data_IF_602667098860
#
_entry.id   IF_602667098860
#
_cell.length_a   1.000
_cell.length_b   1.000
_cell.length_c   1.000
_cell.angle_alpha   90.00
_cell.angle_beta   90.00
_cell.angle_gamma   90.00
#
_symmetry.space_group_name_H-M   'P 1'
#
loop_
_entity.id
_entity.type
_entity.pdbx_description
1 polymer ?
#
# COMPACT_ATOMS: atom_id res chain seq x y z
N UNK A 1 -0.19 -3.47 19.88
CA UNK A 1 -1.05 -2.85 18.17
C UNK A 1 -0.58 -1.95 18.35
N UNK A 2 0.77 -2.11 17.03
CA UNK A 2 1.18 -0.69 16.55
C UNK A 2 -0.44 -0.29 15.66
N UNK A 3 -0.95 1.19 15.82
CA UNK A 3 -1.29 1.71 15.29
C UNK A 3 -1.29 2.96 14.81
N UNK A 4 -1.34 3.68 14.12
CA UNK A 4 -0.85 5.03 13.06
C UNK A 4 -1.29 5.63 14.44
N UNK A 5 -0.80 6.90 14.35
CA UNK A 5 -0.90 8.23 15.36
C UNK A 5 -2.33 8.02 15.58
N UNK A 6 -3.05 8.23 14.63
CA UNK A 6 -4.31 8.05 14.62
C UNK A 6 -5.19 7.12 14.85
N UNK A 7 -4.67 5.73 15.26
CA UNK A 7 -5.36 4.48 15.73
C UNK A 7 -6.10 3.70 14.55
N UNK A 8 -5.83 4.25 13.24
CA UNK A 8 -6.06 3.16 12.00
C UNK A 8 -5.18 1.82 12.14
N UNK A 9 -5.32 0.82 11.79
CA UNK A 9 -4.78 -0.40 11.88
C UNK A 9 -4.12 -0.19 10.27
N UNK A 10 -2.56 -0.55 10.70
CA UNK A 10 -1.40 -1.23 9.83
C UNK A 10 -1.76 -2.33 9.49
N UNK A 11 -1.37 -2.45 8.09
CA UNK A 11 -1.57 -3.94 6.65
C UNK A 11 -0.41 -4.11 6.26
N UNK A 12 0.04 -5.30 6.26
CA UNK A 12 1.06 -5.16 5.64
C UNK A 12 0.58 -5.63 3.93
N UNK A 13 0.82 -5.33 2.97
CA UNK A 13 0.35 -5.83 1.40
C UNK A 13 1.38 -7.06 0.77
N UNK A 14 1.22 -8.05 0.78
CA UNK A 14 2.15 -8.90 0.22
C UNK A 14 1.83 -8.96 -1.34
N UNK A 15 1.12 -9.21 -1.72
CA UNK A 15 0.35 -9.45 -3.43
C UNK A 15 -0.28 -8.46 -3.95
N UNK A 16 0.11 -7.60 -4.78
CA UNK A 16 -1.36 -6.88 -5.88
C UNK A 16 -1.71 -7.43 -7.13
N UNK A 17 -3.12 -7.64 -7.37
CA UNK A 17 -3.71 -8.39 -8.66
C UNK A 17 -4.50 -7.36 -9.28
N UNK A 18 -4.76 -7.39 -11.05
CA UNK A 18 -5.61 -6.76 -11.15
C UNK A 18 -6.63 -8.09 -11.92
N UNK A 19 -7.80 -7.68 -11.62
CA UNK A 19 -8.72 -8.57 -12.40
C UNK A 19 -10.01 -8.19 -12.97
N UNK A 20 -11.14 -7.99 -13.82
CA UNK A 20 -12.39 -7.85 -14.01
C UNK A 20 -12.58 -6.42 -13.52
N UNK A 21 -11.85 -5.41 -13.40
CA UNK A 21 -11.80 -4.07 -13.41
C UNK A 21 -11.23 -3.75 -11.74
N UNK A 22 -10.86 -4.58 -10.94
CA UNK A 22 -10.68 -4.68 -9.29
C UNK A 22 -9.51 -4.89 -9.11
N UNK A 23 -8.89 -3.84 -7.95
CA UNK A 23 -7.53 -4.25 -7.74
C UNK A 23 -7.93 -4.80 -6.46
N UNK A 24 -7.25 -5.77 -6.11
CA UNK A 24 -7.04 -7.05 -5.19
C UNK A 24 -5.79 -6.90 -4.21
N UNK A 25 -5.74 -6.42 -3.27
CA UNK A 25 -4.73 -6.68 -2.14
C UNK A 25 -4.62 -7.84 -1.24
N UNK A 26 -3.45 -8.54 -1.13
CA UNK A 26 -3.84 -9.95 -0.88
C UNK A 26 -2.63 -9.45 0.76
N UNK A 27 -3.44 -9.03 1.59
CA UNK A 27 -2.91 -8.06 3.08
C UNK A 27 -3.34 -8.67 4.07
N UNK A 28 -2.37 -8.27 5.36
CA UNK A 28 -2.42 -9.27 6.53
C UNK A 28 -2.40 -7.29 7.69
N UNK A 29 -3.51 -7.44 8.52
CA UNK A 29 -3.63 -6.26 9.47
C UNK A 29 -2.93 -7.09 10.56
N UNK A 30 -1.82 -6.08 11.38
CA UNK A 30 -1.24 -7.09 12.27
C UNK A 30 -1.91 -7.46 13.45
N UNK A 31 -1.24 -8.79 13.82
CA UNK A 31 -1.98 -9.93 14.82
C UNK A 31 -3.45 -10.27 14.25
N UNK A 32 -3.84 -10.64 12.69
CA UNK A 32 -5.10 -10.95 11.99
C UNK A 32 -4.51 -11.97 11.14
N UNK A 33 -5.02 -12.85 10.52
CA UNK A 33 -5.40 -13.53 9.19
C UNK A 33 -5.04 -12.78 8.29
N UNK A 34 -4.30 -13.23 7.36
CA UNK A 34 -4.56 -12.61 5.72
C UNK A 34 -5.81 -12.86 5.10
N UNK A 35 -5.95 -11.49 4.57
CA UNK A 35 -7.21 -11.53 4.03
C UNK A 35 -6.86 -10.29 2.56
N UNK A 36 -8.19 -10.65 1.47
CA UNK A 36 -7.87 -10.09 0.36
C UNK A 36 -8.69 -8.76 0.68
N UNK A 37 -7.94 -7.78 0.05
CA UNK A 37 -9.13 -6.70 0.41
C UNK A 37 -8.85 -6.20 -1.19
N UNK A 38 -10.31 -5.39 -1.39
CA UNK A 38 -10.69 -5.64 -2.63
C UNK A 38 -11.44 -4.07 -2.93
N UNK A 39 -10.39 -3.61 -3.92
CA UNK A 39 -10.99 -1.99 -3.91
C UNK A 39 -11.54 -2.04 -5.45
N UNK A 40 -12.76 -1.30 -5.46
CA UNK A 40 -13.47 -1.49 -6.59
C UNK A 40 -13.51 0.53 -6.75
N UNK A 41 -13.26 0.74 -8.31
CA UNK A 41 -13.31 2.23 -8.91
C UNK A 41 -14.50 3.24 -8.15
N UNK A 42 -15.67 2.15 -7.44
CA UNK A 42 -16.25 3.11 -6.81
C UNK A 42 -16.43 3.56 -5.26
N UNK A 43 -15.10 2.37 -5.02
CA UNK A 43 -14.62 2.90 -3.09
C UNK A 43 -13.85 4.11 -3.15
N UNK A 44 -12.59 3.97 -4.69
CA UNK A 44 -11.73 5.07 -4.64
C UNK A 44 -12.49 5.85 -4.85
N UNK A 45 -13.58 6.16 -5.86
CA UNK A 45 -14.40 7.50 -6.07
C UNK A 45 -14.92 8.11 -4.74
N UNK A 46 -15.63 7.16 -3.51
CA UNK A 46 -15.89 7.77 -2.40
C UNK A 46 -15.01 8.16 -1.14
N UNK A 47 -13.49 7.24 -1.47
CA UNK A 47 -12.46 7.62 -1.04
C UNK A 47 -11.58 9.15 -1.52
N UNK A 48 -12.19 9.58 -2.81
CA UNK A 48 -11.33 10.69 -3.81
C UNK A 48 -11.01 11.62 -2.74
N UNK A 49 -12.38 12.76 -2.13
CA UNK A 49 -12.34 13.91 -1.50
C UNK A 49 -11.04 13.60 -0.17
N UNK A 50 -10.46 12.64 0.63
CA UNK A 50 -10.00 12.49 1.14
C UNK A 50 -8.16 12.15 0.16
N UNK A 51 -8.29 11.90 -0.63
CA UNK A 51 -7.08 12.22 -1.91
C UNK A 51 -6.95 12.89 -2.02
N UNK A 52 -7.77 13.68 -2.59
CA UNK A 52 -7.27 15.33 -2.65
C UNK A 52 -7.14 16.07 -1.61
N UNK A 53 -7.72 15.98 -0.27
CA UNK A 53 -7.39 16.90 0.77
C UNK A 53 -5.77 16.20 0.87
N UNK A 54 -5.07 15.39 0.94
CA UNK A 54 -3.80 14.66 1.16
C UNK A 54 -2.94 15.33 -0.20
N UNK A 55 -3.52 15.36 -1.62
CA UNK A 55 -2.89 15.50 -2.79
C UNK A 55 -1.16 15.57 -2.65
N UNK A 56 -0.74 16.85 -2.18
CA UNK A 56 0.72 16.85 -1.84
C UNK A 56 1.64 15.86 -1.00
N UNK A 57 1.01 15.64 -0.44
CA UNK A 57 1.52 14.53 0.53
C UNK A 57 1.53 13.13 0.49
N UNK A 58 0.58 12.79 -0.75
CA UNK A 58 0.81 11.77 -1.53
C UNK A 58 1.66 11.59 -2.24
N UNK A 59 1.65 12.76 -3.62
CA UNK A 59 2.29 12.92 -4.50
C UNK A 59 4.15 12.65 -3.97
N UNK A 60 4.35 13.38 -2.27
CA UNK A 60 5.97 13.74 -2.31
C UNK A 60 6.33 12.24 -1.89
N UNK A 61 5.07 11.41 -0.98
CA UNK A 61 5.51 10.61 -0.71
C UNK A 61 5.31 9.27 -2.22
N UNK A 62 4.88 8.80 -3.00
CA UNK A 62 4.95 8.47 -4.33
C UNK A 62 6.02 8.99 -4.91
N UNK A 63 7.09 9.99 -4.68
CA UNK A 63 8.14 10.29 -5.31
C UNK A 63 9.47 9.30 -4.50
N UNK A 64 8.93 9.19 -3.23
CA UNK A 64 10.11 8.62 -2.85
C UNK A 64 10.17 6.95 -2.99
N UNK A 65 8.85 6.07 -3.77
CA UNK A 65 9.20 5.16 -4.32
C UNK A 65 10.57 4.26 -5.23
N UNK A 66 10.82 5.19 -5.99
CA UNK A 66 11.77 4.57 -6.99
C UNK A 66 13.03 4.64 -6.03
N UNK A 67 13.10 5.51 -5.40
CA UNK A 67 14.54 5.47 -4.40
C UNK A 67 14.12 3.65 -3.07
N UNK A 68 13.43 3.72 -2.70
CA UNK A 68 13.00 2.58 -2.46
C UNK A 68 12.88 1.34 -2.64
N UNK A 69 12.66 1.43 -4.26
CA UNK A 69 12.78 0.17 -5.46
C UNK A 69 14.82 -0.12 -5.53
N UNK A 70 15.13 1.10 -6.00
CA UNK A 70 16.19 0.94 -5.89
C UNK A 70 17.81 0.47 -5.11
N UNK A 71 16.95 0.87 -3.77
CA UNK A 71 17.32 0.00 -2.80
C UNK A 71 17.20 -1.04 -2.24
N UNK A 72 16.14 -1.67 -2.62
CA UNK A 72 15.62 -3.09 -2.47
C UNK A 72 16.69 -3.85 -3.72
N UNK A 73 16.44 -3.16 -4.73
CA UNK A 73 17.31 -3.77 -5.55
C UNK A 73 18.86 -3.89 -5.65
N UNK A 74 19.20 -3.10 -4.92
CA UNK A 74 20.92 -3.26 -4.28
C UNK A 74 20.93 -4.32 -3.49
N UNK A 75 20.39 -4.32 -2.39
CA UNK A 75 20.40 -5.00 -1.52
C UNK A 75 20.16 -6.80 -1.83
N UNK A 76 19.19 -6.53 -2.51
CA UNK A 76 19.09 -8.24 -3.19
C UNK A 76 19.87 -8.75 -4.24
N UNK A 77 21.02 -7.87 -4.74
CA UNK A 77 21.86 -7.91 -5.58
C UNK A 77 23.26 -8.67 -4.62
N UNK A 78 23.25 -7.17 -3.09
CA UNK A 78 24.64 -8.21 -2.21
C UNK A 78 24.16 -9.02 -1.74
N UNK A 79 22.94 -10.03 -1.32
CA UNK A 79 22.76 -10.87 -0.56
C UNK A 79 23.49 -12.09 -1.40
N UNK A 80 22.64 -11.85 -2.91
CA UNK A 80 22.77 -13.20 -3.61
C UNK A 80 24.48 -13.21 -4.41
N UNK A 81 25.10 -12.65 -3.52
CA UNK A 81 26.86 -12.95 -4.34
C UNK A 81 26.91 -13.47 -3.00
#
# INVERSE_FOLDING_TARGET
MMLTEDGSPMVEIFKMEYEDGKLILDAKALDSMRMNVLLTPEAIANGWPVVMANKKAIIAFAKKIPAALRARKKQAKETAR
#
